data_IF_280289983855
#
_entry.id   IF_280289983855
#
_cell.length_a   1.000
_cell.length_b   1.000
_cell.length_c   1.000
_cell.angle_alpha   90.00
_cell.angle_beta   90.00
_cell.angle_gamma   90.00
#
_symmetry.space_group_name_H-M   'P 1'
#
loop_
_entity.id
_entity.type
_entity.pdbx_description
1 polymer ?
#
# COMPACT_ATOMS: atom_id res chain seq x y z
N UNK A 1 -20.72 -4.95 -14.43
CA UNK A 1 -22.00 -4.34 -14.43
C UNK A 1 -22.91 -5.02 -15.95
N UNK A 2 -23.91 -5.66 -16.00
CA UNK A 2 -24.33 -6.37 -16.81
C UNK A 2 -25.35 -5.15 -17.96
N UNK A 3 -25.29 -3.91 -17.62
CA UNK A 3 -25.80 -3.17 -18.65
C UNK A 3 -25.09 -1.92 -18.76
N UNK A 4 -24.91 -1.36 -19.83
CA UNK A 4 -24.14 -0.30 -20.21
C UNK A 4 -25.38 0.72 -20.95
N UNK A 5 -25.21 2.37 -21.06
CA UNK A 5 -25.37 3.43 -22.21
C UNK A 5 -24.98 3.41 -23.30
N UNK A 6 -25.58 2.85 -24.28
CA UNK A 6 -25.17 3.15 -26.12
C UNK A 6 -26.22 4.23 -26.71
N UNK A 7 -25.70 5.21 -26.93
CA UNK A 7 -26.50 6.65 -27.74
C UNK A 7 -27.66 6.79 -27.08
N UNK A 8 -27.88 6.78 -25.43
CA UNK A 8 -29.53 6.76 -24.87
C UNK A 8 -29.89 5.60 -24.43
N UNK A 9 -29.80 5.01 -25.46
CA UNK A 9 -30.35 3.29 -25.37
C UNK A 9 -29.77 2.56 -23.84
N UNK A 10 -30.04 1.55 -22.90
CA UNK A 10 -29.41 0.89 -22.22
C UNK A 10 -29.57 -0.20 -23.25
N UNK A 11 -28.11 -0.84 -23.15
CA UNK A 11 -27.91 -2.51 -23.44
C UNK A 11 -27.62 -3.27 -22.77
N UNK A 12 -27.44 -4.54 -22.93
CA UNK A 12 -26.92 -5.96 -22.14
C UNK A 12 -26.10 -6.28 -22.53
N UNK A 13 -25.12 -6.61 -21.80
CA UNK A 13 -23.55 -7.32 -22.10
C UNK A 13 -23.39 -8.77 -22.72
N UNK A 14 -24.51 -9.36 -22.44
CA UNK A 14 -24.99 -10.53 -23.52
C UNK A 14 -24.82 -10.27 -24.56
N UNK A 15 -26.15 -9.24 -25.14
CA UNK A 15 -26.42 -8.76 -26.50
C UNK A 15 -25.03 -8.28 -27.26
N UNK A 16 -24.69 -7.09 -26.56
CA UNK A 16 -23.46 -6.55 -27.10
C UNK A 16 -22.41 -7.93 -27.82
N UNK A 17 -22.31 -8.81 -26.65
CA UNK A 17 -21.07 -9.78 -26.64
C UNK A 17 -21.40 -10.80 -27.83
N UNK A 18 -23.24 -11.20 -27.85
CA UNK A 18 -23.06 -11.91 -29.30
C UNK A 18 -23.18 -10.80 -30.57
N UNK A 19 -23.41 -9.93 -30.80
CA UNK A 19 -22.99 -9.48 -31.80
C UNK A 19 -21.71 -8.96 -31.94
N UNK A 20 -20.70 -9.15 -31.49
CA UNK A 20 -19.80 -9.34 -31.47
C UNK A 20 -18.86 -10.95 -31.62
N UNK A 21 -19.38 -11.29 -31.18
CA UNK A 21 -19.21 -13.04 -31.58
C UNK A 21 -19.64 -13.39 -32.84
N UNK A 22 -20.57 -12.83 -33.25
CA UNK A 22 -21.28 -12.97 -34.79
C UNK A 22 -20.69 -12.14 -35.73
N UNK A 23 -19.86 -11.24 -35.23
CA UNK A 23 -18.66 -10.36 -36.25
C UNK A 23 -19.45 -9.51 -36.85
N UNK A 24 -20.75 -9.36 -36.09
CA UNK A 24 -21.88 -7.92 -36.72
C UNK A 24 -21.49 -6.81 -36.12
N UNK A 25 -20.81 -6.86 -35.15
CA UNK A 25 -19.97 -5.68 -34.44
C UNK A 25 -18.45 -5.82 -33.89
N UNK A 26 -17.61 -4.65 -33.56
CA UNK A 26 -15.87 -5.03 -33.47
C UNK A 26 -16.36 -4.36 -32.12
N UNK A 27 -15.53 -5.30 -31.15
CA UNK A 27 -15.53 -5.18 -29.78
C UNK A 27 -14.46 -3.80 -29.40
N UNK A 28 -15.96 -3.22 -28.85
CA UNK A 28 -15.66 -1.73 -28.26
C UNK A 28 -15.41 -0.85 -29.19
N UNK A 29 -16.02 -1.06 -30.14
CA UNK A 29 -15.48 0.12 -31.64
C UNK A 29 -16.73 0.92 -30.87
N UNK A 30 -17.65 0.99 -29.96
CA UNK A 30 -18.48 2.08 -29.64
C UNK A 30 -18.25 2.70 -28.13
N UNK A 31 -19.06 3.73 -27.71
CA UNK A 31 -18.91 4.08 -26.42
C UNK A 31 -19.58 3.87 -25.75
N UNK A 32 -19.66 3.22 -24.68
CA UNK A 32 -20.75 2.74 -23.61
C UNK A 32 -20.48 3.46 -22.74
N UNK A 33 -21.26 4.09 -21.67
CA UNK A 33 -21.59 4.57 -20.63
C UNK A 33 -22.55 4.03 -19.51
N UNK A 34 -21.69 4.20 -18.46
CA UNK A 34 -22.44 3.74 -17.24
C UNK A 34 -23.57 4.23 -16.92
N UNK A 35 -24.29 3.43 -16.11
CA UNK A 35 -26.34 4.55 -16.44
C UNK A 35 -26.14 5.30 -15.15
N UNK A 36 -25.60 4.89 -13.80
CA UNK A 36 -25.17 5.93 -12.79
C UNK A 36 -24.26 6.95 -12.79
N UNK A 37 -22.86 6.84 -13.01
CA UNK A 37 -22.24 7.80 -13.38
C UNK A 37 -21.78 8.48 -14.44
N UNK A 38 -22.17 7.83 -15.41
CA UNK A 38 -21.94 8.69 -17.03
C UNK A 38 -20.77 8.08 -17.52
N UNK A 39 -19.82 7.60 -16.44
CA UNK A 39 -18.35 7.55 -17.38
C UNK A 39 -18.47 6.25 -18.34
N UNK A 40 -17.18 5.95 -18.93
CA UNK A 40 -17.13 5.60 -20.15
C UNK A 40 -16.73 3.93 -19.40
N UNK A 41 -17.25 2.97 -19.82
CA UNK A 41 -17.10 1.88 -20.11
C UNK A 41 -16.63 0.75 -21.16
N UNK A 42 -16.37 -0.37 -20.96
CA UNK A 42 -15.67 -1.27 -22.10
C UNK A 42 -16.37 -2.28 -21.97
N UNK A 43 -17.15 -3.11 -22.88
CA UNK A 43 -16.95 -4.72 -22.71
C UNK A 43 -16.05 -5.26 -23.07
N UNK A 44 -16.51 -6.75 -21.96
CA UNK A 44 -15.24 -7.53 -21.57
C UNK A 44 -16.13 -8.79 -21.78
N UNK A 45 -15.73 -9.73 -22.92
CA UNK A 45 -15.97 -11.02 -23.61
C UNK A 45 -14.88 -11.81 -23.14
N UNK A 46 -15.37 -13.43 -22.11
CA UNK A 46 -14.83 -14.20 -22.08
C UNK A 46 -15.26 -15.36 -22.36
N UNK A 47 -14.74 -16.51 -22.60
CA UNK A 47 -15.11 -17.95 -22.99
C UNK A 47 -14.97 -18.37 -22.00
N UNK A 48 -14.96 -18.49 -20.62
CA UNK A 48 -15.50 -18.92 -19.81
C UNK A 48 -16.49 -18.13 -18.77
N UNK A 49 -16.89 -17.41 -18.77
CA UNK A 49 -17.21 -16.03 -18.24
C UNK A 49 -18.97 -15.27 -18.94
N UNK A 50 -19.81 -14.86 -18.34
CA UNK A 50 -20.87 -13.83 -18.87
C UNK A 50 -20.27 -12.80 -19.25
N UNK A 51 -20.19 -12.12 -20.13
CA UNK A 51 -19.78 -10.83 -20.37
C UNK A 51 -20.49 -10.24 -19.96
N UNK A 52 -19.46 -8.89 -19.09
CA UNK A 52 -19.98 -7.86 -18.66
C UNK A 52 -19.45 -6.56 -18.58
N UNK A 53 -19.80 -5.13 -18.82
CA UNK A 53 -18.77 -4.26 -18.52
C UNK A 53 -18.05 -3.87 -17.19
N UNK A 54 -17.17 -3.09 -17.92
CA UNK A 54 -16.12 -2.49 -16.77
C UNK A 54 -15.96 -0.87 -17.15
N UNK A 55 -15.89 -0.15 -15.93
CA UNK A 55 -15.60 1.27 -15.92
C UNK A 55 -14.13 1.53 -16.44
N UNK A 56 -13.77 2.50 -17.52
CA UNK A 56 -12.80 2.34 -17.96
C UNK A 56 -11.96 3.31 -17.00
N UNK A 57 -11.85 3.57 -15.65
CA UNK A 57 -11.31 4.59 -14.99
C UNK A 57 -9.95 4.05 -14.50
N UNK A 58 -9.51 2.73 -14.92
CA UNK A 58 -8.23 2.16 -14.73
C UNK A 58 -6.78 2.59 -15.96
N UNK A 59 -7.81 2.93 -17.12
CA UNK A 59 -6.63 3.18 -18.25
C UNK A 59 -6.42 4.35 -18.20
N UNK A 60 -6.51 5.63 -18.07
CA UNK A 60 -6.02 6.97 -17.75
C UNK A 60 -4.72 6.48 -16.61
N UNK A 61 -5.25 5.64 -15.55
CA UNK A 61 -3.90 5.64 -14.46
C UNK A 61 -3.34 4.31 -14.65
N UNK A 62 -3.21 3.52 -15.62
CA UNK A 62 -2.56 2.60 -15.93
C UNK A 62 -1.58 2.92 -16.80
N UNK A 63 -1.78 3.74 -17.68
CA UNK A 63 -0.58 4.51 -18.63
C UNK A 63 -0.20 5.50 -17.36
N UNK A 64 -0.26 6.02 -16.52
CA UNK A 64 0.31 7.08 -15.65
C UNK A 64 1.08 6.01 -14.92
N UNK A 65 0.40 5.11 -13.98
CA UNK A 65 1.53 4.20 -13.28
C UNK A 65 2.27 3.30 -14.03
N UNK A 66 2.52 2.73 -15.54
CA UNK A 66 3.11 2.10 -15.46
C UNK A 66 4.27 3.44 -16.47
N UNK A 67 4.13 4.67 -16.23
CA UNK A 67 5.21 5.66 -16.80
C UNK A 67 5.76 6.42 -15.17
N UNK A 68 5.02 5.94 -14.56
CA UNK A 68 6.14 6.50 -13.10
C UNK A 68 6.58 5.16 -12.72
N UNK A 69 6.37 4.09 -13.26
CA UNK A 69 6.93 2.50 -12.40
C UNK A 69 8.30 2.66 -13.25
N UNK A 70 8.60 2.77 -15.24
CA UNK A 70 9.34 2.70 -15.88
C UNK A 70 10.15 4.45 -15.33
N UNK A 71 9.82 5.53 -15.17
CA UNK A 71 10.63 6.40 -15.08
C UNK A 71 11.21 5.97 -13.49
N UNK A 72 10.57 6.01 -12.39
CA UNK A 72 11.60 5.57 -11.35
C UNK A 72 12.97 4.25 -11.27
N UNK A 73 12.56 3.67 -12.44
CA UNK A 73 13.42 2.20 -12.32
C UNK A 73 14.61 2.75 -12.47
N UNK A 74 14.31 3.39 -14.02
CA UNK A 74 15.18 4.19 -14.43
C UNK A 74 16.34 5.07 -14.13
N UNK A 75 15.65 6.18 -13.31
CA UNK A 75 16.49 7.04 -12.19
C UNK A 75 17.12 5.94 -11.23
N UNK A 76 16.39 4.97 -10.42
CA UNK A 76 17.03 4.18 -9.90
C UNK A 76 18.93 3.52 -10.20
N UNK A 77 18.13 2.96 -11.50
CA UNK A 77 19.26 2.58 -12.31
C UNK A 77 20.58 3.41 -12.54
N UNK A 78 20.14 4.76 -13.00
CA UNK A 78 21.23 6.05 -13.09
C UNK A 78 21.77 6.18 -12.04
N UNK A 79 21.03 6.64 -11.16
CA UNK A 79 21.54 7.09 -9.59
C UNK A 79 22.64 6.14 -9.32
N UNK A 80 22.40 4.61 -9.14
CA UNK A 80 22.82 3.90 -8.43
C UNK A 80 24.07 3.59 -9.61
N UNK A 81 24.11 3.50 -10.63
CA UNK A 81 25.60 2.87 -11.52
C UNK A 81 26.22 4.46 -11.19
N UNK A 82 25.71 6.07 -11.27
CA UNK A 82 26.58 7.28 -11.13
C UNK A 82 27.35 6.72 -9.65
N UNK A 83 27.07 6.23 -8.42
CA UNK A 83 27.07 6.03 -7.19
C UNK A 83 28.52 4.63 -7.28
N UNK A 84 28.50 4.11 -8.10
CA UNK A 84 29.45 2.95 -8.23
C UNK A 84 28.57 2.09 -8.72
N UNK A 85 27.74 1.32 -8.23
CA UNK A 85 26.95 0.10 -8.28
C UNK A 85 26.75 -0.51 -9.56
N UNK A 86 26.87 -1.72 -9.15
CA UNK A 86 25.96 -2.75 -10.82
C UNK A 86 24.84 -2.80 -10.53
N UNK A 87 24.27 -1.78 -11.20
CA UNK A 87 22.87 -2.08 -11.42
C UNK A 87 22.53 -1.74 -12.49
N UNK A 88 21.17 -2.95 -13.22
CA UNK A 88 20.75 -3.22 -13.97
C UNK A 88 18.99 -3.51 -13.91
N UNK A 89 18.10 -3.24 -14.86
CA UNK A 89 17.19 -3.05 -15.05
C UNK A 89 16.55 -4.44 -15.33
N UNK A 90 15.37 -4.97 -15.31
CA UNK A 90 14.41 -6.26 -15.31
C UNK A 90 14.72 -7.64 -15.66
N UNK A 91 15.69 -7.19 -14.42
CA UNK A 91 16.34 -9.18 -14.57
C UNK A 91 16.01 -10.13 -13.90
N UNK A 92 15.72 -11.33 -14.82
CA UNK A 92 15.39 -12.42 -14.39
C UNK A 92 15.88 -13.53 -13.50
N UNK A 93 14.99 -13.74 -12.23
CA UNK A 93 15.65 -14.38 -11.35
C UNK A 93 14.77 -15.56 -11.10
N UNK A 94 15.04 -16.52 -10.61
CA UNK A 94 14.94 -17.70 -10.07
C UNK A 94 14.42 -18.26 -11.20
N UNK A 95 14.94 -18.95 -11.94
CA UNK A 95 14.91 -19.63 -13.01
C UNK A 95 13.43 -19.04 -13.96
N UNK A 96 13.46 -17.41 -14.20
CA UNK A 96 12.46 -16.90 -14.60
C UNK A 96 10.53 -16.78 -14.17
N UNK A 97 10.90 -17.00 -12.52
CA UNK A 97 9.50 -17.12 -11.74
C UNK A 97 9.68 -15.50 -11.24
N UNK A 98 10.71 -14.68 -11.32
CA UNK A 98 10.52 -13.43 -10.34
C UNK A 98 11.58 -12.45 -11.32
N UNK A 99 11.07 -11.19 -11.55
CA UNK A 99 11.91 -10.40 -12.49
C UNK A 99 11.76 -9.28 -11.38
N UNK A 100 13.35 -8.62 -11.07
CA UNK A 100 13.66 -7.80 -10.53
C UNK A 100 13.82 -6.21 -11.42
N UNK A 101 12.99 -5.66 -10.66
CA UNK A 101 12.81 -3.81 -11.21
C UNK A 101 13.90 -3.41 -11.18
N UNK A 102 14.97 -3.19 -10.46
CA UNK A 102 16.44 -3.17 -10.23
C UNK A 102 17.11 -3.90 -9.29
N UNK A 103 18.15 -4.76 -10.43
CA UNK A 103 18.63 -5.19 -9.56
C UNK A 103 20.52 -4.78 -9.16
N UNK A 104 21.06 -4.90 -7.97
CA UNK A 104 22.39 -4.09 -7.43
C UNK A 104 23.12 -5.38 -7.01
N UNK A 105 24.32 -5.13 -8.25
CA UNK A 105 25.16 -6.51 -7.64
C UNK A 105 24.34 -7.71 -8.00
N UNK A 106 24.95 -8.92 -7.05
CA UNK A 106 23.89 -10.13 -7.38
C UNK A 106 23.00 -10.44 -6.21
N UNK A 107 23.16 -9.35 -5.24
CA UNK A 107 22.32 -9.85 -3.76
C UNK A 107 21.08 -8.94 -3.37
N UNK A 108 21.01 -7.75 -3.75
CA UNK A 108 20.35 -6.41 -3.71
C UNK A 108 19.65 -6.00 -4.69
N UNK A 109 18.03 -6.30 -4.56
CA UNK A 109 16.70 -5.95 -5.65
C UNK A 109 16.43 -4.81 -4.66
N UNK A 110 15.89 -3.82 -5.70
CA UNK A 110 14.77 -2.61 -5.49
C UNK A 110 13.86 -3.20 -6.53
N UNK A 111 12.70 -3.42 -5.46
CA UNK A 111 11.48 -3.15 -6.11
C UNK A 111 10.47 -1.90 -5.91
N UNK A 112 10.07 -1.61 -7.73
CA UNK A 112 9.35 -0.19 -7.64
C UNK A 112 7.60 -0.91 -7.94
N UNK A 113 6.68 -0.29 -6.40
CA UNK A 113 5.47 -0.81 -6.98
C UNK A 113 4.47 0.45 -6.89
N UNK A 114 4.31 0.92 -8.06
CA UNK A 114 3.47 2.24 -8.51
C UNK A 114 1.50 1.43 -8.49
N UNK A 115 1.69 0.22 -9.31
CA UNK A 115 0.48 -0.53 -8.86
C UNK A 115 -0.36 -1.26 -7.81
N UNK A 116 -1.09 -1.26 -7.65
CA UNK A 116 -2.01 -2.07 -6.47
C UNK A 116 -0.94 -3.52 -6.52
N UNK A 117 -1.18 -4.66 -5.29
CA UNK A 117 -0.47 -5.46 -5.45
C UNK A 117 -0.89 -6.29 -3.89
N UNK A 118 -1.88 -7.60 -4.42
CA UNK A 118 -1.95 -7.79 -3.00
C UNK A 118 -1.17 -8.71 -2.29
N UNK A 119 -1.55 -9.03 -0.97
CA UNK A 119 -0.88 -9.64 0.25
C UNK A 119 -0.28 -10.98 -0.66
N UNK A 120 -0.97 -12.11 -0.78
CA UNK A 120 -0.44 -13.44 -1.52
C UNK A 120 0.38 -13.23 -2.41
N UNK A 121 0.74 -12.11 -3.27
CA UNK A 121 1.67 -12.16 -4.74
C UNK A 121 3.09 -11.30 -3.99
N UNK A 122 3.06 -10.40 -3.14
CA UNK A 122 3.63 -9.63 -2.26
C UNK A 122 4.58 -10.80 -1.89
N UNK A 123 3.98 -11.74 -0.71
CA UNK A 123 4.37 -13.13 -0.17
C UNK A 123 5.11 -13.93 -0.82
N UNK A 124 4.40 -14.07 -2.01
CA UNK A 124 5.22 -15.13 -3.32
C UNK A 124 6.85 -14.51 -3.56
N UNK A 125 6.19 -13.36 -3.89
CA UNK A 125 8.40 -12.67 -4.84
C UNK A 125 8.86 -12.36 -3.60
N UNK A 126 8.30 -12.20 -2.17
CA UNK A 126 9.87 -11.73 -1.05
C UNK A 126 10.04 -13.49 -0.94
N UNK A 127 9.04 -14.13 -1.10
CA UNK A 127 9.68 -15.60 -0.22
C UNK A 127 10.90 -15.58 -1.67
N UNK A 128 10.92 -15.53 -2.62
CA UNK A 128 11.67 -16.26 -3.65
C UNK A 128 13.15 -15.67 -3.90
N UNK A 129 12.95 -14.20 -3.39
CA UNK A 129 14.21 -13.60 -2.82
C UNK A 129 14.71 -14.19 -2.03
N UNK A 130 13.96 -14.68 -1.12
CA UNK A 130 14.60 -15.07 0.13
C UNK A 130 15.12 -16.17 -0.11
N UNK A 131 15.05 -17.10 -1.18
CA UNK A 131 15.04 -18.41 -1.44
C UNK A 131 16.41 -18.49 -1.94
N UNK A 132 16.54 -17.23 -2.91
CA UNK A 132 18.07 -17.52 -3.94
C UNK A 132 18.86 -16.10 -3.20
N UNK A 133 19.09 -16.16 -1.58
CA UNK A 133 19.59 -15.74 -1.17
C UNK A 133 19.54 -13.70 -1.42
N UNK A 134 18.78 -13.05 -2.15
CA UNK A 134 18.39 -11.53 -2.34
C UNK A 134 17.52 -10.68 -1.54
N UNK A 135 18.31 -9.85 -0.84
CA UNK A 135 17.55 -8.64 -0.05
C UNK A 135 17.02 -7.97 -1.03
N UNK A 136 15.08 -7.83 -1.08
CA UNK A 136 14.32 -6.94 -1.64
C UNK A 136 13.78 -5.89 -1.08
N UNK A 137 14.39 -4.61 -1.20
CA UNK A 137 13.64 -3.13 -0.89
C UNK A 137 12.68 -2.96 -1.56
N UNK A 138 11.37 -2.21 -1.16
CA UNK A 138 10.30 -1.94 -1.62
C UNK A 138 10.12 -0.73 -1.62
N UNK A 139 10.17 0.05 -2.79
CA UNK A 139 9.86 1.13 -2.84
C UNK A 139 8.93 1.42 -3.33
N UNK A 140 7.87 2.58 -3.10
CA UNK A 140 6.23 2.72 -3.85
C UNK A 140 6.40 4.20 -4.27
N UNK A 141 4.97 3.93 -5.26
CA UNK A 141 4.96 5.48 -6.34
C UNK A 141 3.69 5.76 -5.29
N UNK A 142 3.18 6.95 -5.87
CA UNK A 142 1.74 8.11 -5.49
C UNK A 142 1.02 7.02 -4.64
N UNK A 143 0.52 5.82 -5.18
CA UNK A 143 -1.03 5.60 -5.33
C UNK A 143 -0.89 4.51 -3.79
N UNK A 144 0.87 4.64 -2.81
CA UNK A 144 1.05 3.76 -1.37
C UNK A 144 1.60 4.77 -0.62
N UNK A 145 1.48 6.42 -1.42
CA UNK A 145 2.45 6.70 -0.40
C UNK A 145 1.75 7.48 1.14
N UNK A 146 2.64 7.12 2.10
CA UNK A 146 2.20 6.81 3.35
C UNK A 146 1.86 8.85 4.29
N UNK A 147 0.14 8.62 4.44
CA UNK A 147 -0.34 9.66 5.04
C UNK A 147 -0.44 9.66 6.53
N UNK A 148 -1.25 10.54 7.21
CA UNK A 148 -0.87 10.33 8.59
C UNK A 148 -1.94 8.93 9.09
N UNK A 149 -2.72 8.16 8.47
CA UNK A 149 -3.35 7.08 8.67
C UNK A 149 -2.84 5.74 8.26
N UNK A 150 -2.28 4.98 8.45
CA UNK A 150 -2.46 4.01 7.68
C UNK A 150 -3.40 3.03 7.22
N UNK A 151 -3.21 2.65 6.13
CA UNK A 151 -4.20 1.53 5.47
C UNK A 151 -3.83 -0.13 5.60
N UNK A 152 -4.55 -0.81 5.52
CA UNK A 152 -4.50 -2.34 5.29
C UNK A 152 -3.20 -2.51 4.02
N UNK A 153 -3.66 -2.15 3.09
CA UNK A 153 -2.37 -2.41 2.14
C UNK A 153 -1.10 -1.40 1.96
N UNK A 154 -0.64 -1.54 2.96
CA UNK A 154 0.15 -0.22 2.92
C UNK A 154 1.29 -1.28 3.76
N UNK A 155 0.32 -2.58 4.87
CA UNK A 155 1.61 -3.00 5.34
C UNK A 155 2.30 -3.84 5.24
N UNK A 156 2.38 -4.64 4.59
CA UNK A 156 2.88 -5.29 3.29
C UNK A 156 4.44 -4.64 3.25
N UNK A 157 4.30 -3.28 2.30
CA UNK A 157 5.68 -2.53 2.61
C UNK A 157 6.74 -2.33 3.70
N UNK A 158 6.07 -2.22 4.64
CA UNK A 158 6.80 -1.68 5.84
C UNK A 158 8.58 -2.86 6.17
N UNK A 159 9.12 -2.24 6.73
CA UNK A 159 10.55 -3.00 7.12
C UNK A 159 10.72 -2.38 8.07
N UNK A 160 11.80 -3.17 8.70
CA UNK A 160 12.17 -2.63 9.99
C UNK A 160 13.93 -2.79 10.21
N UNK A 161 14.94 -2.51 10.40
CA UNK A 161 16.27 -2.55 10.85
C UNK A 161 16.41 -1.79 12.14
N UNK A 162 17.51 -1.58 12.96
CA UNK A 162 18.01 -1.06 13.82
C UNK A 162 18.47 0.27 13.64
N UNK A 163 18.56 0.72 12.41
CA UNK A 163 19.09 2.48 12.18
C UNK A 163 17.83 3.04 11.62
N UNK A 164 16.63 2.65 11.55
CA UNK A 164 15.94 3.13 11.56
C UNK A 164 14.36 2.98 11.89
N UNK A 165 14.08 2.24 12.46
CA UNK A 165 13.41 1.43 12.94
C UNK A 165 12.30 1.05 11.94
N UNK A 166 10.88 1.28 12.24
CA UNK A 166 9.81 0.63 11.07
C UNK A 166 10.15 1.81 9.69
N UNK A 167 10.27 1.30 8.98
CA UNK A 167 10.77 2.62 7.51
C UNK A 167 9.65 1.67 6.48
N UNK A 168 9.70 3.13 5.48
CA UNK A 168 8.71 2.90 4.41
C UNK A 168 9.77 4.30 3.49
N UNK A 169 10.02 3.09 2.22
CA UNK A 169 10.01 3.53 1.48
C UNK A 169 9.24 4.75 0.06
N UNK A 170 9.13 5.50 -0.34
CA UNK A 170 8.71 6.07 -1.49
C UNK A 170 9.83 6.63 -2.56
N UNK A 171 9.06 6.83 -4.04
CA UNK A 171 9.77 7.52 -5.02
C UNK A 171 8.64 8.58 -5.52
N UNK A 172 9.71 9.71 -5.92
CA UNK A 172 8.87 10.70 -7.13
C UNK A 172 9.67 10.62 -8.05
N UNK A 173 9.68 10.54 -9.03
CA UNK A 173 10.30 10.81 -10.30
C UNK A 173 10.22 11.76 -11.10
N UNK A 174 9.33 12.71 -10.62
CA UNK A 174 8.84 13.87 -11.34
C UNK A 174 9.69 14.78 -10.27
N UNK A 175 10.03 14.77 -9.42
CA UNK A 175 11.21 15.68 -8.43
C UNK A 175 12.63 15.21 -8.26
N UNK A 176 12.63 13.79 -8.96
CA UNK A 176 13.42 12.93 -8.90
C UNK A 176 14.57 12.64 -7.56
N UNK A 177 13.79 12.21 -7.07
CA UNK A 177 13.45 11.83 -5.34
C UNK A 177 13.31 10.80 -5.08
N UNK A 178 13.37 10.38 -4.31
CA UNK A 178 12.96 9.54 -2.95
C UNK A 178 13.16 9.94 -1.52
N UNK A 179 11.84 8.90 -0.70
CA UNK A 179 11.89 9.45 0.41
C UNK A 179 11.60 8.46 1.34
N UNK A 180 12.52 8.66 2.27
CA UNK A 180 12.19 7.14 3.69
C UNK A 180 11.78 8.13 4.54
N UNK A 181 10.60 7.77 4.92
CA UNK A 181 9.81 7.38 6.55
C UNK A 181 10.25 6.94 7.64
N UNK A 182 10.90 7.31 8.17
CA UNK A 182 11.49 6.28 9.72
C UNK A 182 11.19 6.59 10.59
N UNK A 183 11.69 5.38 11.37
CA UNK A 183 10.50 5.09 13.07
C UNK A 183 9.00 5.78 12.74
N UNK A 184 8.82 4.81 11.90
CA UNK A 184 7.21 5.03 11.89
C UNK A 184 6.68 4.00 12.64
N UNK A 185 5.57 4.96 13.76
CA UNK A 185 4.75 4.50 14.65
C UNK A 185 3.50 4.93 14.54
N UNK A 186 2.75 3.83 15.30
CA UNK A 186 1.19 4.22 14.74
C UNK A 186 0.38 4.38 16.62
N UNK A 187 0.06 5.28 16.66
CA UNK A 187 -0.99 5.32 17.93
C UNK A 187 -1.75 4.63 18.69
N UNK A 188 -1.62 4.70 20.04
CA UNK A 188 -1.80 3.34 21.05
C UNK A 188 -3.47 2.36 20.14
N UNK A 189 -4.47 3.27 19.99
CA UNK A 189 -6.03 2.87 19.59
C UNK A 189 -6.51 3.11 18.59
N UNK A 190 -5.53 4.58 17.37
CA UNK A 190 -5.89 4.75 16.72
C UNK A 190 -5.09 3.96 15.20
N UNK A 191 -5.54 4.81 14.11
CA UNK A 191 -4.93 4.33 12.84
C UNK A 191 -4.11 5.36 12.94
N UNK A 192 -3.39 6.50 13.39
CA UNK A 192 -2.49 7.56 13.29
C UNK A 192 -0.65 7.22 13.13
N UNK A 193 -0.44 7.49 12.16
CA UNK A 193 1.07 7.63 12.05
C UNK A 193 1.50 8.66 13.01
N UNK A 194 3.29 8.81 13.29
CA UNK A 194 3.95 9.09 13.43
C UNK A 194 5.47 8.28 12.97
N UNK A 195 5.99 9.85 12.30
CA UNK A 195 7.15 9.20 12.02
C UNK A 195 8.26 10.75 11.34
N UNK A 196 9.56 10.47 11.11
CA UNK A 196 10.56 11.43 10.67
C UNK A 196 10.54 11.06 8.98
N UNK A 197 11.12 12.01 7.83
CA UNK A 197 11.35 11.55 6.61
C UNK A 197 12.66 12.20 6.64
N UNK A 198 13.49 12.01 5.57
CA UNK A 198 14.98 12.55 4.98
C UNK A 198 14.27 12.10 3.07
N UNK A 199 14.47 13.14 2.48
CA UNK A 199 14.65 13.29 1.05
C UNK A 199 15.70 12.97 0.97
N UNK A 200 16.32 12.12 -0.52
CA UNK A 200 17.38 12.06 -1.18
C UNK A 200 17.00 12.42 -2.84
N UNK A 201 18.36 12.75 -3.67
CA UNK A 201 17.70 13.14 -4.59
C UNK A 201 18.38 11.48 -5.45
N UNK A 202 17.70 11.51 -6.52
CA UNK A 202 17.94 10.02 -7.36
C UNK A 202 19.21 10.60 -8.25
N UNK A 203 20.51 10.75 -7.60
CA UNK A 203 22.04 11.14 -8.13
C UNK A 203 22.39 10.35 -7.21
N UNK A 204 23.98 10.84 -7.60
CA UNK A 204 25.21 9.85 -6.73
C UNK A 204 25.33 10.24 -5.39
N UNK A 205 25.01 11.57 -5.28
CA UNK A 205 25.30 12.32 -3.55
C UNK A 205 23.73 11.54 -2.77
N UNK A 206 22.85 11.76 -3.43
CA UNK A 206 21.58 11.33 -2.81
C UNK A 206 21.77 9.74 -2.45
N UNK A 207 22.47 9.01 -3.38
CA UNK A 207 22.50 7.50 -2.93
C UNK A 207 23.42 7.01 -2.02
N UNK A 208 24.35 7.56 -2.09
CA UNK A 208 25.61 7.74 -1.15
C UNK A 208 25.14 8.67 0.25
N UNK A 209 24.65 9.25 0.95
CA UNK A 209 23.82 9.84 1.54
C UNK A 209 22.79 9.14 2.25
N UNK A 210 21.76 8.52 1.32
CA UNK A 210 20.97 6.86 1.50
C UNK A 210 21.88 5.98 2.49
N UNK A 211 22.67 5.55 1.49
CA UNK A 211 23.61 4.23 1.95
C UNK A 211 24.03 4.67 4.05
N UNK A 212 24.74 5.79 3.82
CA UNK A 212 25.12 6.44 5.09
C UNK A 212 24.19 6.84 5.84
N UNK A 213 23.07 7.35 5.89
CA UNK A 213 22.13 7.83 6.78
C UNK A 213 21.58 7.06 7.68
N UNK A 214 22.35 7.43 9.17
CA UNK A 214 22.19 7.31 10.63
C UNK A 214 21.38 8.04 11.17
N UNK A 215 19.83 8.23 11.59
CA UNK A 215 19.17 9.61 12.22
C UNK A 215 19.32 8.78 13.85
N UNK A 216 19.17 9.90 14.65
CA UNK A 216 18.74 9.51 15.60
C UNK A 216 17.38 9.66 15.75
N UNK A 217 16.51 8.44 16.17
CA UNK A 217 15.65 8.32 16.75
C UNK A 217 14.62 9.08 17.59
N UNK A 218 13.50 9.65 17.34
CA UNK A 218 12.39 10.22 17.73
C UNK A 218 12.00 9.32 18.82
N UNK A 219 12.11 9.83 20.55
CA UNK A 219 10.48 9.36 21.23
C UNK A 219 9.79 9.95 20.92
N UNK A 220 8.04 8.77 21.20
CA UNK A 220 6.79 9.64 20.51
C UNK A 220 6.20 9.35 21.84
N UNK A 221 5.25 10.52 22.68
CA UNK A 221 4.92 10.14 23.61
C UNK A 221 2.76 10.66 23.25
N UNK A 222 2.16 9.38 23.18
CA UNK A 222 0.35 9.38 22.92
C UNK A 222 0.26 10.52 24.02
N UNK A 223 -1.06 11.21 23.07
CA UNK A 223 -1.84 12.03 24.06
C UNK A 223 -3.25 10.67 24.89
N UNK A 224 -2.71 10.70 26.47
CA UNK A 224 -4.61 10.02 26.72
C UNK A 224 -5.45 10.63 26.76
N UNK A 225 -5.79 11.90 26.90
CA UNK A 225 -7.14 12.44 26.62
C UNK A 225 -7.80 12.20 25.48
N UNK A 226 -6.78 12.82 23.95
CA UNK A 226 -7.27 12.58 22.60
C UNK A 226 -7.40 10.71 22.37
N UNK A 227 -6.48 10.33 23.01
CA UNK A 227 -6.74 8.49 22.96
C UNK A 227 -7.77 8.04 23.30
N UNK A 228 -8.53 8.66 24.38
CA UNK A 228 -9.62 8.33 25.30
C UNK A 228 -11.07 8.77 24.53
N UNK A 229 -10.84 10.19 24.04
CA UNK A 229 -11.92 10.78 23.06
C UNK A 229 -12.40 10.18 22.33
N UNK A 230 -10.92 9.78 21.54
CA UNK A 230 -11.48 8.43 20.04
C UNK A 230 -11.90 7.47 20.67
N UNK A 231 -11.76 6.88 21.53
CA UNK A 231 -12.49 5.59 21.79
C UNK A 231 -13.59 5.69 22.66
N UNK A 232 -13.95 6.90 23.24
CA UNK A 232 -15.60 6.96 23.51
C UNK A 232 -16.31 7.43 22.46
N UNK A 233 -15.76 8.39 21.15
CA UNK A 233 -16.69 8.06 20.19
C UNK A 233 -16.93 7.32 19.27
N UNK A 234 -16.14 6.22 19.12
CA UNK A 234 -16.21 4.49 18.82
C UNK A 234 -17.01 3.75 19.28
N UNK A 235 -16.93 3.83 20.59
CA UNK A 235 -18.16 3.09 21.68
C UNK A 235 -19.50 4.00 21.10
N UNK A 236 -19.79 5.25 20.88
CA UNK A 236 -21.49 5.59 20.94
C UNK A 236 -21.55 5.89 19.30
N UNK A 237 -20.54 5.75 18.49
CA UNK A 237 -20.78 5.22 17.24
C UNK A 237 -21.30 3.92 16.88
N UNK A 238 -21.02 2.73 17.80
CA UNK A 238 -21.42 1.52 17.54
C UNK A 238 -20.31 1.07 16.53
N UNK A 239 -18.94 1.37 16.38
CA UNK A 239 -18.27 0.97 15.28
C UNK A 239 -17.35 -0.58 15.08
N UNK A 240 -16.93 -1.25 14.98
CA UNK A 240 -16.36 -2.94 15.05
C UNK A 240 -15.60 -2.48 16.05
N UNK A 241 -14.25 -1.42 16.18
CA UNK A 241 -13.67 -1.32 17.76
C UNK A 241 -14.53 -0.57 18.95
N UNK A 242 -15.36 -0.03 18.64
CA UNK A 242 -15.76 1.04 19.57
C UNK A 242 -16.74 -0.28 20.38
N UNK A 243 -17.60 -1.66 19.82
CA UNK A 243 -18.06 -2.41 19.98
C UNK A 243 -17.66 -3.46 20.78
N UNK A 244 -16.35 -3.99 20.07
CA UNK A 244 -15.57 -4.67 20.76
C UNK A 244 -14.80 -4.66 22.34
N UNK A 245 -13.95 -3.20 22.26
CA UNK A 245 -13.87 -2.52 24.00
C UNK A 245 -15.15 -2.13 24.71
N UNK A 246 -16.26 -1.91 24.17
CA UNK A 246 -17.67 -1.77 25.30
C UNK A 246 -17.71 -3.25 25.75
N UNK A 247 -18.04 -4.37 24.80
CA UNK A 247 -17.97 -5.66 25.18
C UNK A 247 -16.54 -6.34 26.42
N UNK A 248 -15.63 -5.74 26.05
CA UNK A 248 -14.32 -6.28 27.06
C UNK A 248 -14.17 -5.11 28.32
N UNK A 249 -14.86 -4.11 28.04
CA UNK A 249 -15.03 -3.55 29.71
C UNK A 249 -16.28 -4.22 29.90
N UNK A 250 -17.37 -4.33 29.97
CA UNK A 250 -18.25 -5.10 30.22
C UNK A 250 -18.07 -6.27 30.94
N UNK A 251 -17.22 -6.98 30.11
CA UNK A 251 -17.24 -8.17 30.86
C UNK A 251 -15.83 -8.47 31.83
N UNK A 252 -15.25 -7.39 32.59
CA UNK A 252 -14.43 -7.06 33.45
C UNK A 252 -15.05 -6.18 34.60
N UNK A 253 -16.06 -5.69 34.33
CA UNK A 253 -16.80 -4.62 35.13
C UNK A 253 -15.66 -3.23 35.44
N UNK A 254 -15.27 -2.89 34.40
CA UNK A 254 -14.55 -1.28 34.18
C UNK A 254 -15.35 -0.27 33.32
N UNK A 255 -14.49 0.63 33.29
CA UNK A 255 -14.88 1.99 32.90
C UNK A 255 -14.22 2.08 32.14
N UNK A 256 -14.16 3.31 30.92
CA UNK A 256 -12.59 3.49 30.03
C UNK A 256 -11.69 4.65 31.42
N UNK A 257 -12.86 5.57 32.51
CA UNK A 257 -12.03 6.21 33.14
C UNK A 257 -11.15 5.34 33.93
N UNK A 258 -11.56 4.04 34.22
CA UNK A 258 -10.54 2.99 34.95
C UNK A 258 -9.24 2.90 34.44
N UNK A 259 -9.19 2.84 33.52
CA UNK A 259 -8.10 2.79 32.25
C UNK A 259 -6.78 3.45 32.91
N UNK A 260 -5.64 2.65 33.14
CA UNK A 260 -4.53 3.20 33.64
C UNK A 260 -4.18 4.25 32.08
N UNK A 261 -3.37 5.66 32.10
CA UNK A 261 -3.00 7.08 30.85
C UNK A 261 -1.77 6.18 30.74
N UNK A 262 -0.74 5.05 30.89
CA UNK A 262 0.05 4.17 30.43
C UNK A 262 -0.27 3.43 28.92
N UNK A 263 -1.66 3.35 29.33
CA UNK A 263 -1.90 2.38 27.63
C UNK A 263 -2.15 2.89 26.51
N UNK A 264 -2.36 4.46 26.68
CA UNK A 264 -2.63 5.26 25.78
C UNK A 264 -1.63 6.02 25.50
N UNK A 265 -0.75 6.68 26.33
CA UNK A 265 0.79 7.18 25.95
C UNK A 265 1.33 6.12 24.86
N UNK A 266 1.34 4.93 24.86
CA UNK A 266 2.37 4.28 24.14
C UNK A 266 1.77 4.15 22.51
N UNK A 267 3.10 3.98 22.13
CA UNK A 267 2.61 4.27 20.35
C UNK A 267 3.59 2.26 19.90
N UNK A 268 2.39 1.87 18.90
CA UNK A 268 3.05 0.24 18.59
C UNK A 268 3.69 0.18 17.11
N UNK A 269 3.98 -0.46 16.82
CA UNK A 269 4.38 -0.82 15.29
C UNK A 269 3.17 -0.62 14.32
N UNK A 270 3.41 -0.31 13.19
CA UNK A 270 2.56 -0.45 12.23
C UNK A 270 1.41 -1.79 11.92
N UNK A 271 0.22 -2.00 12.06
CA UNK A 271 0.06 -3.40 12.15
C UNK A 271 -0.46 -4.32 13.17
N UNK A 272 0.44 -3.71 14.43
CA UNK A 272 0.21 -4.60 15.51
C UNK A 272 -0.97 -4.16 16.05
N UNK A 273 -2.07 -5.50 17.09
CA UNK A 273 -2.81 -5.59 17.62
C UNK A 273 -3.14 -4.24 18.64
N UNK A 274 -4.34 -3.27 18.45
CA UNK A 274 -4.67 -2.38 19.35
C UNK A 274 -4.02 -2.62 20.83
N UNK A 275 -3.45 -1.45 21.46
CA UNK A 275 -3.04 -1.21 22.98
C UNK A 275 -4.06 -1.78 24.04
N UNK A 276 -4.87 -1.27 23.75
CA UNK A 276 -6.59 -0.99 24.53
C UNK A 276 -7.03 -2.54 24.54
N UNK A 277 -7.42 -3.06 23.14
CA UNK A 277 -7.66 -4.58 23.24
C UNK A 277 -6.87 -5.35 23.75
N UNK A 278 -5.41 -5.62 23.49
CA UNK A 278 -4.51 -6.47 23.67
C UNK A 278 -4.02 -6.45 26.01
N UNK A 279 -4.31 -4.67 25.87
CA UNK A 279 -4.13 -4.37 27.75
C UNK A 279 -5.45 -5.55 28.41
N UNK A 280 -7.14 -4.91 27.61
CA UNK A 280 -7.59 -5.99 27.80
C UNK A 280 -8.55 -7.52 28.18
N UNK A 281 -7.75 -8.14 26.98
CA UNK A 281 -7.86 -9.28 26.81
C UNK A 281 -6.80 -9.87 27.80
N UNK A 282 -5.62 -9.60 27.65
CA UNK A 282 -4.65 -9.74 29.21
C UNK A 282 -5.48 -10.26 30.41
N UNK A 283 -5.91 -8.83 30.77
CA UNK A 283 -6.59 -8.65 32.59
C UNK A 283 -7.64 -9.83 32.42
N UNK A 284 -8.19 -10.08 31.36
CA UNK A 284 -9.77 -11.28 31.30
C UNK A 284 -8.54 -12.71 31.78
N UNK A 285 -7.14 -12.65 31.61
CA UNK A 285 -6.75 -14.50 31.77
C UNK A 285 -6.38 -13.91 33.15
N UNK A 286 -6.03 -13.03 33.91
CA UNK A 286 -5.51 -13.06 34.98
C UNK A 286 -6.99 -13.16 35.96
#
# INVERSE_FOLDING_TARGET
MYAAMLDKKLVLAVSEAYLVNSRQKKLNQEIYRCPHCNKKVILIVSEKNSAFFKHLTSYTNLMGEKEEHHQSKMLFKAALTAAGFDAAVEIPLADGQLRADVLVAENLAFEIQCAPLSDAEFKHRHSLYQKIGVTDIWVVGQLHYLKHSLKHTQLIFFRRNKRWGNYYLEVNPAKNCFCLKFNVLQEAVTKKLRYQTKYFVLDEIGIRQFWNFSPKLKKYVGNPVNQRKYVQRQIKQKSKLGLKVAELLYQQKLSLEDLPNSIFIKYRNPGDENVLINYLQKKRLN
#
